data_IF_942947803071
#
_entry.id   IF_942947803071
#
_cell.length_a   1.000
_cell.length_b   1.000
_cell.length_c   1.000
_cell.angle_alpha   90.00
_cell.angle_beta   90.00
_cell.angle_gamma   90.00
#
_symmetry.space_group_name_H-M   'P 1'
#
loop_
_entity.id
_entity.type
_entity.pdbx_description
1 polymer ?
#
# COMPACT_ATOMS: atom_id res chain seq x y z
N UNK A 1 18.92 8.14 -7.31
CA UNK A 1 17.49 7.61 -7.73
C UNK A 1 16.03 8.97 -7.31
N UNK A 2 15.43 8.69 -8.42
CA UNK A 2 14.22 10.11 -7.97
C UNK A 2 13.91 9.94 -6.45
N UNK A 3 13.60 11.24 -6.58
CA UNK A 3 13.12 11.22 -4.95
C UNK A 3 11.55 11.69 -4.76
N UNK A 4 11.00 11.75 -6.14
CA UNK A 4 9.70 12.48 -5.70
C UNK A 4 8.99 11.99 -7.87
N UNK A 5 7.68 11.45 -8.08
CA UNK A 5 6.99 11.12 -9.11
C UNK A 5 5.64 11.87 -8.80
N UNK A 6 5.12 12.70 -9.97
CA UNK A 6 4.07 13.21 -10.16
C UNK A 6 3.18 11.96 -10.47
N UNK A 7 2.20 11.73 -10.03
CA UNK A 7 1.22 11.02 -9.79
C UNK A 7 0.06 11.07 -11.18
N UNK A 8 -0.70 10.00 -11.53
CA UNK A 8 -1.33 9.95 -12.93
C UNK A 8 -2.80 10.99 -12.39
N UNK A 9 -2.97 12.18 -13.30
CA UNK A 9 -4.47 12.54 -12.82
C UNK A 9 -5.14 12.01 -12.64
N UNK A 10 -5.47 10.53 -13.15
CA UNK A 10 -6.90 9.63 -13.15
C UNK A 10 -6.84 8.99 -11.48
N UNK A 11 -5.80 8.76 -11.12
CA UNK A 11 -5.20 8.01 -9.60
C UNK A 11 -5.33 9.19 -8.55
N UNK A 12 -4.94 10.50 -8.78
CA UNK A 12 -5.03 11.72 -8.24
C UNK A 12 -6.68 11.88 -7.83
N UNK A 13 -7.61 12.39 -8.82
CA UNK A 13 -9.04 12.37 -8.76
C UNK A 13 -9.71 11.25 -7.99
N UNK A 14 -9.69 10.26 -8.45
CA UNK A 14 -9.87 8.84 -7.62
C UNK A 14 -9.48 8.57 -6.31
N UNK A 15 -8.03 8.97 -5.85
CA UNK A 15 -8.14 8.98 -4.39
C UNK A 15 -8.75 10.24 -3.80
N UNK A 16 -8.49 11.79 -4.11
CA UNK A 16 -9.50 12.78 -3.82
C UNK A 16 -11.00 12.49 -3.56
N UNK A 17 -11.85 11.39 -4.57
CA UNK A 17 -13.27 10.98 -4.59
C UNK A 17 -13.46 9.96 -3.44
N UNK A 18 -11.87 9.27 -3.29
CA UNK A 18 -12.26 8.30 -1.82
C UNK A 18 -11.85 8.89 -0.57
N UNK A 19 -11.43 10.46 -0.36
CA UNK A 19 -11.32 11.30 0.42
C UNK A 19 -12.99 11.68 0.82
N UNK A 20 -13.23 12.18 -0.27
CA UNK A 20 -14.57 12.68 0.15
C UNK A 20 -14.33 13.50 1.04
N UNK A 21 -13.99 14.92 1.25
CA UNK A 21 -13.64 15.93 1.47
C UNK A 21 -14.89 16.60 1.19
N UNK A 22 -15.08 17.65 2.57
CA UNK A 22 -16.37 18.04 2.61
C UNK A 22 -16.08 19.78 3.22
N UNK A 23 -16.65 20.51 2.99
CA UNK A 23 -16.64 22.55 3.52
C UNK A 23 -16.04 21.82 4.99
N UNK A 24 -15.42 22.85 5.60
CA UNK A 24 -14.80 22.79 7.20
C UNK A 24 -14.04 21.86 7.50
N UNK A 25 -13.70 21.09 6.54
CA UNK A 25 -12.75 19.65 7.13
C UNK A 25 -11.38 20.38 6.42
N UNK A 26 -10.52 19.67 8.03
CA UNK A 26 -9.20 19.89 7.99
C UNK A 26 -8.45 18.73 7.00
N UNK A 27 -7.41 18.57 6.07
CA UNK A 27 -7.04 17.63 5.86
C UNK A 27 -5.28 17.75 5.89
N UNK A 28 -4.68 16.71 6.25
CA UNK A 28 -3.53 16.26 6.13
C UNK A 28 -2.74 15.23 4.69
N UNK A 29 -2.15 15.74 4.25
CA UNK A 29 -1.47 15.38 2.71
C UNK A 29 0.21 14.93 3.41
N UNK A 30 0.55 13.58 3.31
CA UNK A 30 1.31 12.90 3.35
C UNK A 30 2.14 12.56 2.32
N UNK A 31 3.09 13.92 1.93
CA UNK A 31 4.05 13.39 0.10
C UNK A 31 3.82 14.72 -0.78
N UNK A 32 3.77 16.13 -0.17
CA UNK A 32 3.75 17.28 -0.88
C UNK A 32 4.14 16.77 -2.39
N UNK A 33 5.24 16.45 -2.25
CA UNK A 33 5.76 16.41 -4.25
C UNK A 33 5.78 17.34 -5.33
N UNK A 34 5.12 17.61 -5.67
CA UNK A 34 4.97 18.76 -7.09
C UNK A 34 3.80 20.21 -6.32
N UNK A 35 3.17 19.60 -4.97
CA UNK A 35 2.14 20.29 -4.54
C UNK A 35 0.95 20.54 -5.45
N UNK A 36 0.14 19.74 -6.22
CA UNK A 36 -0.31 19.50 -7.10
C UNK A 36 -1.68 18.73 -6.47
N UNK A 37 -1.56 18.05 -5.73
CA UNK A 37 -2.73 17.52 -4.77
C UNK A 37 -3.24 18.84 -3.83
N UNK A 38 -2.11 18.99 -2.66
CA UNK A 38 -2.32 20.38 -2.33
C UNK A 38 -2.98 21.42 -2.44
N UNK A 39 -2.43 21.74 -4.03
CA UNK A 39 -3.32 22.86 -4.84
C UNK A 39 -4.95 22.60 -4.77
N UNK A 40 -5.42 21.15 -5.37
CA UNK A 40 -6.15 20.96 -5.75
C UNK A 40 -7.30 20.59 -4.08
N UNK A 41 -6.22 20.50 -2.82
CA UNK A 41 -7.51 20.92 -1.77
C UNK A 41 -7.48 21.92 -1.02
N UNK A 42 -6.54 23.18 -1.47
CA UNK A 42 -6.52 24.57 -1.35
C UNK A 42 -8.09 24.72 -2.10
N UNK A 43 -7.98 24.76 -3.14
CA UNK A 43 -9.20 24.87 -4.20
C UNK A 43 -10.44 25.00 -3.73
N UNK A 44 -10.67 23.74 -3.05
CA UNK A 44 -11.93 22.72 -2.73
C UNK A 44 -12.30 23.32 -1.14
N UNK A 45 -10.77 23.74 -0.43
CA UNK A 45 -11.48 23.40 1.32
C UNK A 45 -10.65 25.35 1.66
N UNK A 46 -9.83 26.07 1.35
CA UNK A 46 -9.46 26.85 1.38
C UNK A 46 -7.64 26.45 1.72
N UNK A 47 -6.95 27.56 1.78
CA UNK A 47 -5.33 26.91 2.16
C UNK A 47 -5.74 26.89 4.15
N UNK A 48 -6.07 27.28 4.68
CA UNK A 48 -6.32 26.83 6.17
C UNK A 48 -6.19 26.05 6.62
N UNK A 49 -7.36 25.20 5.86
CA UNK A 49 -7.74 24.02 6.17
C UNK A 49 -6.64 22.70 5.73
N UNK A 50 -5.58 23.20 4.57
CA UNK A 50 -4.66 21.99 3.99
C UNK A 50 -3.43 22.18 4.89
N UNK A 51 -3.03 21.02 5.26
CA UNK A 51 -1.87 20.55 5.56
C UNK A 51 -1.11 19.92 4.99
N UNK A 52 0.07 19.66 4.06
CA UNK A 52 1.23 19.19 3.97
C UNK A 52 2.61 18.95 3.97
N UNK A 53 2.93 17.56 3.89
CA UNK A 53 4.30 16.94 4.33
C UNK A 53 5.54 16.64 3.69
N UNK A 54 6.12 17.15 3.46
CA UNK A 54 7.29 16.39 2.12
C UNK A 54 8.56 15.94 3.00
N UNK A 55 9.31 14.67 2.84
CA UNK A 55 10.59 14.29 3.31
C UNK A 55 11.72 15.34 2.92
N UNK A 56 11.40 15.88 1.51
CA UNK A 56 12.67 16.27 0.85
C UNK A 56 12.71 17.68 0.78
N UNK A 57 13.73 18.20 1.52
CA UNK A 57 13.53 19.75 1.82
C UNK A 57 13.67 20.29 0.33
N UNK A 58 14.13 19.58 -0.46
CA UNK A 58 14.62 20.66 -1.96
C UNK A 58 12.94 20.42 -2.81
N UNK A 59 12.32 19.44 -2.27
CA UNK A 59 11.21 19.26 -3.24
C UNK A 59 9.89 19.46 -2.48
N UNK A 60 10.06 19.89 -0.90
CA UNK A 60 8.85 20.61 -0.21
C UNK A 60 9.48 22.21 -0.70
N UNK A 61 10.70 22.73 -1.01
CA UNK A 61 10.73 24.02 -1.76
C UNK A 61 10.02 24.67 -2.99
N UNK A 62 10.40 23.47 -3.81
CA UNK A 62 9.76 23.65 -5.42
C UNK A 62 8.07 23.74 -5.39
N UNK A 63 7.91 22.71 -4.31
CA UNK A 63 6.53 22.63 -3.99
C UNK A 63 5.91 23.94 -3.39
N UNK A 64 6.40 24.50 -2.76
CA UNK A 64 6.23 25.67 -1.94
C UNK A 64 6.19 27.08 -2.72
N UNK A 65 7.15 26.69 -4.07
CA UNK A 65 6.68 27.81 -4.93
C UNK A 65 6.17 28.29 -6.06
N UNK A 66 6.07 26.67 -6.26
CA UNK A 66 4.75 26.22 -7.08
C UNK A 66 3.43 26.53 -7.16
N UNK A 67 2.73 26.03 -5.67
CA UNK A 67 1.75 26.84 -4.96
C UNK A 67 1.84 28.31 -5.07
N UNK A 68 2.96 29.04 -4.10
CA UNK A 68 2.67 29.87 -4.27
C UNK A 68 2.74 31.28 -5.82
N UNK A 69 3.24 30.50 -6.85
CA UNK A 69 2.74 30.98 -8.13
C UNK A 69 1.60 30.82 -8.27
N UNK A 70 1.02 29.42 -8.30
CA UNK A 70 -0.84 29.22 -8.36
C UNK A 70 -1.68 30.09 -7.69
N UNK A 71 -0.82 30.72 -6.37
CA UNK A 71 -1.96 31.68 -5.99
C UNK A 71 -2.32 31.00 -4.12
N UNK A 72 -2.18 29.39 -4.41
CA UNK A 72 -1.94 29.14 -2.61
C UNK A 72 -0.95 28.67 -1.87
N UNK A 73 -1.55 29.33 -0.54
CA UNK A 73 -0.83 29.00 0.54
C UNK A 73 -1.19 28.53 1.61
N UNK A 74 -1.30 27.14 1.48
CA UNK A 74 -1.19 26.14 2.33
C UNK A 74 -0.36 25.70 3.44
N UNK A 75 -0.24 25.14 4.85
CA UNK A 75 0.66 25.04 6.05
C UNK A 75 1.51 23.63 5.28
N UNK A 76 2.51 24.04 5.37
CA UNK A 76 4.01 22.95 4.49
C UNK A 76 5.15 22.72 5.87
N UNK A 77 5.60 21.74 5.65
CA UNK A 77 6.12 21.05 6.64
C UNK A 77 7.11 20.15 5.93
N UNK A 78 8.57 20.73 5.93
CA UNK A 78 9.69 19.47 5.89
C UNK A 78 9.76 18.27 7.00
N UNK A 79 9.58 17.66 7.19
CA UNK A 79 9.34 16.03 7.68
C UNK A 79 9.38 14.87 6.98
N UNK A 80 9.34 13.98 8.30
CA UNK A 80 8.69 12.41 8.42
C UNK A 80 7.61 12.45 8.36
N UNK A 81 6.68 12.47 7.51
CA UNK A 81 4.85 11.83 7.42
C UNK A 81 4.37 11.05 8.39
N UNK A 82 5.49 9.69 8.48
CA UNK A 82 5.22 9.34 9.86
C UNK A 82 4.74 9.64 10.75
N UNK A 83 5.74 10.55 11.35
CA UNK A 83 5.07 11.54 12.48
C UNK A 83 4.24 12.41 12.65
N UNK A 84 4.00 12.39 14.01
CA UNK A 84 2.85 13.33 13.97
C UNK A 84 3.33 14.72 13.63
N UNK A 85 2.52 15.66 13.31
CA UNK A 85 2.40 17.07 12.81
C UNK A 85 2.20 18.11 14.01
N UNK A 86 3.04 18.53 14.60
CA UNK A 86 3.30 18.90 15.62
C UNK A 86 2.52 20.06 16.21
N UNK A 87 1.54 20.43 17.50
CA UNK A 87 0.59 21.28 17.53
C UNK A 87 -0.78 21.10 16.49
N UNK A 88 -0.43 20.69 15.45
CA UNK A 88 -2.09 19.95 14.40
C UNK A 88 -2.79 19.10 15.55
N UNK A 89 -4.05 19.57 15.99
CA UNK A 89 -4.92 18.72 16.70
C UNK A 89 -5.24 17.50 15.62
N UNK A 90 -6.25 16.66 15.93
CA UNK A 90 -7.11 15.90 14.75
C UNK A 90 -7.44 16.56 13.82
N UNK A 91 -6.92 16.09 12.64
CA UNK A 91 -7.95 16.55 11.05
C UNK A 91 -8.59 15.30 11.15
N UNK A 92 -9.89 16.07 9.70
CA UNK A 92 -10.85 14.98 9.52
C UNK A 92 -10.39 14.01 7.91
N UNK A 93 -9.34 14.40 7.54
CA UNK A 93 -9.23 13.65 6.81
C UNK A 93 -7.68 13.63 6.11
N UNK A 94 -6.91 12.43 6.10
CA UNK A 94 -5.69 12.15 6.06
C UNK A 94 -5.46 11.24 4.12
N UNK A 95 -4.41 11.76 3.43
CA UNK A 95 -4.32 11.17 2.25
C UNK A 95 -2.32 11.00 2.38
N UNK A 96 -2.21 9.64 2.00
CA UNK A 96 -0.71 9.31 1.55
C UNK A 96 -0.88 9.41 0.27
N UNK A 97 0.13 10.48 -0.32
CA UNK A 97 0.34 10.30 -1.76
C UNK A 97 1.99 9.29 -2.02
N UNK A 98 1.96 8.69 -1.23
CA UNK A 98 3.30 7.69 -1.27
C UNK A 98 3.18 6.79 -0.52
N UNK A 99 3.39 5.37 -1.31
CA UNK A 99 2.81 3.85 -0.95
C UNK A 99 3.41 3.59 0.79
N UNK A 100 2.38 2.88 1.59
CA UNK A 100 2.95 2.34 2.91
C UNK A 100 2.77 0.52 2.65
N UNK A 101 3.88 0.60 3.49
CA UNK A 101 4.41 -1.29 3.50
C UNK A 101 2.98 -1.59 4.70
N UNK A 102 2.18 -0.60 5.52
CA UNK A 102 1.19 -1.05 6.51
C UNK A 102 0.59 0.50 7.10
N UNK A 103 -0.46 0.78 7.57
CA UNK A 103 -0.89 1.59 7.87
C UNK A 103 -0.45 1.94 9.67
N UNK A 104 0.61 3.23 9.56
CA UNK A 104 1.24 3.36 10.85
C UNK A 104 0.04 3.53 12.14
N UNK A 105 -0.24 3.02 12.80
CA UNK A 105 -0.84 3.67 13.95
C UNK A 105 -0.73 5.26 14.62
N UNK A 106 0.24 5.47 14.24
CA UNK A 106 0.49 6.82 14.81
C UNK A 106 -0.18 7.92 13.01
N UNK A 107 -0.48 7.58 12.09
CA UNK A 107 -1.01 8.23 10.92
C UNK A 107 -2.85 8.48 11.62
N UNK A 108 -3.13 7.22 11.76
CA UNK A 108 -4.41 6.83 12.50
C UNK A 108 -4.80 7.82 13.66
N UNK A 109 -4.13 7.59 14.55
CA UNK A 109 -3.93 8.96 15.55
C UNK A 109 -4.29 10.43 15.31
N UNK A 110 -3.86 11.09 14.55
CA UNK A 110 -3.32 12.10 13.82
C UNK A 110 -5.09 12.47 13.13
N UNK A 111 -6.24 11.15 12.70
CA UNK A 111 -7.28 11.54 12.44
C UNK A 111 -8.60 11.11 13.04
N UNK A 112 -9.53 12.23 13.37
CA UNK A 112 -10.44 12.42 14.10
C UNK A 112 -11.30 10.95 14.29
N UNK A 113 -12.32 10.81 15.59
CA UNK A 113 -12.96 9.53 15.08
C UNK A 113 -14.27 10.37 14.00
N UNK A 114 -14.70 9.14 13.39
CA UNK A 114 -15.54 9.36 12.03
C UNK A 114 -14.69 10.41 10.54
N UNK A 115 -13.48 10.43 11.07
CA UNK A 115 -12.56 11.02 10.00
C UNK A 115 -12.12 9.69 9.09
N UNK A 116 -11.56 9.96 7.55
CA UNK A 116 -11.26 9.27 6.40
C UNK A 116 -9.80 9.35 6.05
N UNK A 117 -8.85 8.07 6.02
CA UNK A 117 -7.78 7.63 5.72
C UNK A 117 -7.23 6.56 4.24
N UNK A 118 -7.11 7.57 3.35
CA UNK A 118 -6.83 7.34 2.12
C UNK A 118 -5.36 7.10 1.54
N UNK A 119 -4.54 5.76 1.62
CA UNK A 119 -3.50 5.65 1.37
C UNK A 119 -3.16 4.01 0.65
N UNK A 120 -1.90 4.28 -0.24
CA UNK A 120 -1.92 3.36 -1.00
C UNK A 120 -1.17 2.26 -0.46
N UNK A 121 -1.28 1.20 -0.33
CA UNK A 121 -0.36 -0.10 0.18
C UNK A 121 0.50 -0.37 -0.86
N UNK A 122 1.81 -1.03 -0.06
CA UNK A 122 2.85 -1.60 -1.16
C UNK A 122 2.95 -2.95 -0.24
N UNK A 123 2.20 -3.80 0.01
CA UNK A 123 2.79 -5.08 0.82
C UNK A 123 3.58 -6.34 0.23
N UNK A 124 4.38 -6.97 0.58
CA UNK A 124 5.17 -7.74 0.57
C UNK A 124 4.78 -8.99 -0.46
N UNK A 125 3.30 -8.93 -0.23
CA UNK A 125 3.37 -10.07 -2.16
C UNK A 125 3.26 -9.09 -3.09
N UNK A 126 3.88 -8.52 -3.81
CA UNK A 126 3.85 -7.61 -4.66
C UNK A 126 2.76 -6.49 -4.96
N UNK A 127 1.47 -6.88 -3.47
CA UNK A 127 0.11 -5.85 -3.87
C UNK A 127 0.70 -4.64 -3.74
N UNK A 128 -0.15 -3.68 -4.45
CA UNK A 128 -0.04 -2.10 -4.78
C UNK A 128 -1.87 -1.77 -4.72
N UNK A 129 -2.59 -1.33 -3.66
CA UNK A 129 -3.68 -1.25 -3.27
C UNK A 129 -4.45 -0.17 -2.68
N UNK A 130 -4.99 0.70 -3.36
CA UNK A 130 -5.89 1.77 -2.14
C UNK A 130 -6.62 1.38 -1.08
N UNK A 131 -6.64 1.78 -0.19
CA UNK A 131 -7.06 1.43 0.96
C UNK A 131 -8.60 2.90 1.72
N UNK A 132 -9.29 2.86 1.53
CA UNK A 132 -9.97 3.83 2.70
C UNK A 132 -10.35 3.57 3.75
N UNK A 133 -9.96 4.02 4.79
CA UNK A 133 -10.19 3.68 5.81
C UNK A 133 -10.63 4.80 7.07
N UNK A 134 -11.46 4.35 7.82
CA UNK A 134 -12.88 5.01 8.60
C UNK A 134 -12.76 5.18 9.62
N UNK A 135 -11.96 6.11 10.44
CA UNK A 135 -11.62 5.91 12.06
C UNK A 135 -12.35 6.22 13.28
N UNK A 136 -12.68 4.85 14.04
CA UNK A 136 -13.53 4.74 14.87
C UNK A 136 -13.52 5.49 15.94
N UNK A 137 -14.70 5.44 17.24
CA UNK A 137 -14.67 6.18 18.30
C UNK A 137 -13.68 5.14 18.97
N UNK A 138 -12.90 4.56 19.25
CA UNK A 138 -12.08 3.27 19.89
C UNK A 138 -10.98 3.27 19.47
N UNK A 139 -10.47 4.31 18.59
CA UNK A 139 -9.18 4.15 18.11
C UNK A 139 -9.02 3.30 17.02
N UNK A 140 -9.63 2.49 16.79
CA UNK A 140 -9.36 1.52 15.38
C UNK A 140 -9.94 2.41 13.74
N UNK A 141 -9.59 1.49 13.13
CA UNK A 141 -10.10 1.93 11.79
C UNK A 141 -10.78 0.74 10.87
N UNK A 142 -11.14 0.93 10.09
CA UNK A 142 -12.05 0.07 9.16
C UNK A 142 -12.16 0.36 7.75
N UNK A 143 -11.62 -0.57 6.62
CA UNK A 143 -12.77 0.13 5.51
C UNK A 143 -12.09 -0.76 4.27
N UNK A 144 -12.79 -0.74 3.06
CA UNK A 144 -12.55 -1.49 1.96
C UNK A 144 -10.82 -1.21 1.23
N UNK A 145 -10.25 -2.43 0.87
CA UNK A 145 -9.34 -2.08 -0.70
C UNK A 145 -10.38 -1.60 -1.66
N UNK A 146 -9.46 -0.65 -2.35
CA UNK A 146 -10.28 -0.06 -3.61
C UNK A 146 -9.86 -0.39 -5.15
N UNK A 147 -9.37 -1.10 -5.39
CA UNK A 147 -8.97 -1.54 -6.32
C UNK A 147 -6.99 -1.26 -6.19
N UNK A 148 -6.47 -1.36 -7.46
CA UNK A 148 -4.82 -1.21 -7.61
C UNK A 148 -4.56 0.35 -7.40
N UNK A 149 -3.21 0.30 -6.69
CA UNK A 149 -2.67 1.71 -7.04
C UNK A 149 -1.14 1.35 -6.54
N UNK A 150 -0.32 1.72 -7.63
CA UNK A 150 1.15 1.77 -7.85
C UNK A 150 1.81 3.29 -7.40
N UNK A 151 2.43 3.39 -6.50
CA UNK A 151 3.30 4.67 -5.79
C UNK A 151 4.75 4.58 -5.10
N UNK A 152 5.57 5.06 -5.10
CA UNK A 152 6.59 5.56 -4.75
C UNK A 152 6.61 5.10 -2.80
N UNK A 153 7.56 4.19 -2.21
CA UNK A 153 7.30 3.78 -1.20
C UNK A 153 7.67 4.90 -0.36
N UNK A 154 6.99 5.67 0.83
CA UNK A 154 7.95 6.23 1.47
C UNK A 154 9.11 5.63 2.14
N UNK A 155 9.80 6.32 2.32
CA UNK A 155 11.17 6.10 2.63
C UNK A 155 11.39 5.06 3.62
N UNK A 156 11.10 5.55 5.31
CA UNK A 156 10.80 4.27 6.23
C UNK A 156 10.16 2.80 5.80
N UNK A 157 9.37 2.87 4.59
CA UNK A 157 8.70 1.75 4.06
C UNK A 157 8.87 0.98 2.88
N UNK A 158 10.13 1.63 2.62
CA UNK A 158 11.29 0.92 1.20
C UNK A 158 11.96 -0.18 2.09
N UNK A 159 11.21 -1.34 1.09
CA UNK A 159 11.96 -2.73 1.53
C UNK A 159 13.52 -2.63 0.96
N UNK A 160 14.44 -3.63 1.89
CA UNK A 160 15.67 -4.07 1.32
C UNK A 160 15.73 -4.70 -0.04
N UNK A 161 16.62 -4.75 -0.50
CA UNK A 161 16.89 -5.75 -2.16
C UNK A 161 16.74 -7.12 -1.72
N UNK A 162 16.11 -8.00 -2.14
CA UNK A 162 15.82 -9.39 -1.93
C UNK A 162 16.80 -10.21 -1.69
N UNK A 163 17.19 -10.76 -1.02
CA UNK A 163 17.80 -11.69 -0.23
C UNK A 163 18.29 -12.36 -1.60
N UNK A 164 20.07 -12.55 -0.95
CA UNK A 164 20.68 -13.24 -2.51
C UNK A 164 20.36 -14.58 -2.11
N UNK A 165 19.64 -15.44 -3.00
CA UNK A 165 18.94 -17.06 -2.90
C UNK A 165 20.34 -17.83 -3.04
N UNK A 166 21.15 -18.89 -2.01
CA UNK A 166 21.86 -19.54 -2.24
C UNK A 166 22.03 -20.97 -1.88
N UNK A 167 22.66 -21.58 -3.20
CA UNK A 167 22.09 -22.95 -3.29
C UNK A 167 22.20 -23.90 -4.24
N UNK A 168 21.99 -25.36 -3.98
CA UNK A 168 21.23 -25.88 -5.29
C UNK A 168 19.85 -25.92 -5.44
N UNK A 169 18.96 -25.46 -6.59
CA UNK A 169 17.53 -25.42 -6.65
C UNK A 169 17.15 -26.67 -7.02
N UNK A 170 16.00 -27.29 -6.44
CA UNK A 170 14.95 -28.29 -7.18
C UNK A 170 13.82 -27.46 -7.59
N UNK A 171 14.13 -28.58 -8.97
CA UNK A 171 12.96 -27.96 -10.36
C UNK A 171 11.92 -28.90 -10.04
N UNK A 172 11.18 -28.72 -10.31
CA UNK A 172 9.55 -29.35 -10.36
C UNK A 172 8.35 -28.50 -11.65
N UNK A 173 7.53 -29.52 -12.04
CA UNK A 173 6.12 -28.75 -12.97
C UNK A 173 5.99 -28.02 -11.80
N UNK A 174 5.77 -26.11 -12.34
CA UNK A 174 4.89 -25.64 -11.88
C UNK A 174 3.48 -25.19 -10.88
N UNK A 175 2.65 -26.48 -11.78
CA UNK A 175 1.63 -26.54 -11.14
C UNK A 175 0.05 -25.33 -11.07
N UNK A 176 0.98 -24.17 -11.17
CA UNK A 176 0.43 -23.11 -11.40
C UNK A 176 0.77 -22.25 -12.14
N UNK A 177 0.17 -21.55 -13.30
CA UNK A 177 1.07 -20.46 -14.20
C UNK A 177 1.29 -19.22 -13.52
N UNK A 178 2.41 -18.44 -13.67
CA UNK A 178 2.84 -17.55 -12.99
C UNK A 178 2.41 -16.26 -13.19
N UNK A 179 1.70 -16.26 -14.26
CA UNK A 179 0.60 -15.04 -14.34
C UNK A 179 -0.52 -14.72 -13.53
N UNK A 180 -1.05 -16.30 -13.24
CA UNK A 180 -2.49 -15.85 -11.92
C UNK A 180 -1.94 -15.71 -10.69
N UNK A 181 -0.93 -15.65 -10.12
CA UNK A 181 -0.36 -15.08 -8.89
C UNK A 181 -0.17 -13.82 -9.07
N UNK A 182 -0.46 -12.96 -10.05
CA UNK A 182 -0.28 -11.59 -10.16
C UNK A 182 -1.91 -11.40 -10.30
N UNK A 183 -2.82 -11.67 -9.96
CA UNK A 183 -3.84 -11.23 -9.94
C UNK A 183 -4.11 -10.61 -8.46
N UNK A 184 -4.86 -9.05 -8.52
CA UNK A 184 -4.71 -8.15 -7.36
C UNK A 184 -5.25 -9.09 -6.20
N UNK A 185 -6.31 -9.32 -6.46
CA UNK A 185 -7.48 -10.13 -5.51
C UNK A 185 -6.69 -11.07 -4.69
N UNK A 186 -6.12 -11.99 -5.76
CA UNK A 186 -4.98 -13.39 -4.92
C UNK A 186 -3.80 -12.81 -4.30
N UNK A 187 -3.02 -11.42 -4.61
CA UNK A 187 -2.05 -10.83 -3.80
C UNK A 187 -2.23 -10.12 -2.32
N UNK A 188 -3.76 -9.94 -2.09
CA UNK A 188 -4.28 -9.59 -0.92
C UNK A 188 -4.32 -10.67 -0.34
N UNK A 189 -4.75 -11.74 -0.60
CA UNK A 189 -5.23 -12.83 0.09
C UNK A 189 -4.47 -13.51 0.22
N UNK A 190 -3.23 -14.03 -0.36
CA UNK A 190 -1.81 -14.36 -0.14
C UNK A 190 -1.41 -13.81 0.62
N UNK A 191 -1.10 -12.65 0.64
CA UNK A 191 -0.22 -11.51 1.31
C UNK A 191 -0.91 -11.40 2.74
N UNK A 192 -2.21 -11.61 3.26
CA UNK A 192 -2.65 -12.15 4.18
C UNK A 192 -2.13 -13.31 5.40
N UNK A 193 -2.65 -14.65 4.17
CA UNK A 193 -2.19 -16.16 4.42
C UNK A 193 -0.78 -16.34 4.40
N UNK A 194 0.08 -15.63 3.91
CA UNK A 194 2.03 -15.83 4.03
C UNK A 194 2.41 -14.84 4.36
N UNK A 195 1.94 -14.02 5.75
CA UNK A 195 3.33 -12.72 6.11
C UNK A 195 4.82 -13.27 5.72
N UNK A 196 5.43 -12.24 5.69
CA UNK A 196 6.72 -12.25 5.06
C UNK A 196 7.29 -12.95 3.67
N UNK A 197 6.19 -13.31 3.02
CA UNK A 197 6.70 -13.80 1.76
C UNK A 197 6.04 -12.45 0.96
N UNK A 198 7.43 -12.68 -0.06
CA UNK A 198 7.73 -11.33 -0.50
C UNK A 198 7.46 -11.73 -2.27
N UNK A 199 6.64 -10.96 -3.13
CA UNK A 199 6.83 -11.48 -4.92
C UNK A 199 8.01 -10.38 -5.48
N UNK A 200 8.20 -10.46 -6.27
CA UNK A 200 8.53 -9.44 -7.48
C UNK A 200 8.17 -10.29 -8.74
N UNK A 201 8.29 -9.20 -9.82
CA UNK A 201 7.59 -9.63 -11.47
C UNK A 201 8.33 -9.62 -12.00
N UNK A 202 8.62 -9.66 -13.41
CA UNK A 202 8.72 -9.36 -14.42
C UNK A 202 8.09 -9.55 -15.74
N UNK A 203 7.76 -8.87 -16.47
CA UNK A 203 7.05 -9.54 -18.05
C UNK A 203 7.82 -9.77 -18.95
N UNK A 204 8.20 -10.96 -19.16
CA UNK A 204 8.91 -11.64 -20.78
C UNK A 204 8.48 -11.95 -22.25
N UNK A 205 8.85 -11.95 -23.18
CA UNK A 205 8.09 -12.31 -24.22
C UNK A 205 7.26 -13.54 -24.14
N UNK A 206 8.13 -14.81 -23.12
CA UNK A 206 7.39 -15.72 -23.20
C UNK A 206 6.33 -16.15 -22.20
N UNK A 207 5.62 -14.41 -21.17
CA UNK A 207 4.91 -14.71 -20.33
C UNK A 207 5.91 -14.01 -19.09
N UNK A 208 4.79 -14.37 -17.98
CA UNK A 208 5.60 -13.95 -16.69
C UNK A 208 6.56 -14.43 -16.08
N UNK A 209 7.85 -14.16 -15.37
CA UNK A 209 8.26 -14.61 -14.54
C UNK A 209 8.01 -14.08 -13.34
N UNK A 210 8.05 -14.62 -12.02
CA UNK A 210 8.24 -14.15 -11.02
C UNK A 210 9.27 -14.65 -10.01
N UNK A 211 9.90 -14.15 -8.91
CA UNK A 211 10.79 -14.21 -7.37
C UNK A 211 9.82 -14.30 -6.43
N UNK A 212 10.07 -15.33 -5.80
CA UNK A 212 9.54 -15.35 -4.80
C UNK A 212 10.46 -15.72 -3.56
N UNK A 213 10.49 -15.14 -1.85
CA UNK A 213 11.27 -15.08 -1.07
C UNK A 213 10.63 -15.01 0.17
N UNK A 214 11.18 -15.74 1.29
CA UNK A 214 10.87 -15.33 2.50
C UNK A 214 12.03 -15.16 3.23
N UNK A 215 11.94 -14.37 4.78
CA UNK A 215 13.33 -14.18 5.33
C UNK A 215 14.00 -15.39 6.24
N UNK A 216 13.35 -16.35 6.03
CA UNK A 216 13.82 -17.69 6.58
C UNK A 216 15.02 -18.29 5.27
N UNK A 217 14.90 -17.55 4.08
CA UNK A 217 16.04 -18.13 3.07
C UNK A 217 15.26 -18.85 2.17
N UNK A 218 14.18 -19.14 1.98
CA UNK A 218 13.13 -19.56 1.81
C UNK A 218 13.03 -18.80 0.03
N UNK A 219 13.00 -19.75 -1.08
CA UNK A 219 12.76 -18.69 -2.43
C UNK A 219 12.50 -19.99 -3.72
N UNK A 220 11.44 -19.41 -4.04
CA UNK A 220 11.11 -19.97 -5.65
C UNK A 220 11.33 -19.00 -6.66
N UNK A 221 11.45 -19.26 -7.95
CA UNK A 221 11.45 -18.74 -9.62
C UNK A 221 10.67 -19.76 -10.36
N UNK A 222 9.83 -18.91 -10.72
CA UNK A 222 9.14 -19.74 -11.65
C UNK A 222 8.77 -18.99 -13.31
N UNK A 223 8.99 -19.98 -13.69
CA UNK A 223 8.51 -18.69 -15.68
C UNK A 223 7.10 -19.65 -16.12
N UNK A 224 6.59 -18.24 -16.84
CA UNK A 224 5.04 -19.01 -17.57
C UNK A 224 5.85 -20.58 -18.32
N UNK A 225 4.67 -21.53 -18.56
CA UNK A 225 5.33 -22.66 -19.23
C UNK A 225 6.31 -23.08 -18.84
N UNK A 226 7.08 -23.17 -18.33
CA UNK A 226 8.47 -23.69 -17.69
C UNK A 226 7.80 -24.20 -16.15
N UNK A 227 9.66 -25.02 -15.48
CA UNK A 227 9.62 -25.67 -14.46
C UNK A 227 9.93 -24.38 -13.24
N UNK A 228 9.20 -24.66 -12.14
CA UNK A 228 9.57 -23.44 -10.80
C UNK A 228 10.95 -24.04 -10.32
N UNK A 229 12.22 -23.35 -10.12
CA UNK A 229 12.84 -23.71 -8.82
C UNK A 229 12.68 -23.12 -7.76
N UNK A 230 13.12 -24.50 -7.24
CA UNK A 230 13.12 -23.65 -5.32
C UNK A 230 14.32 -24.06 -4.54
N UNK A 231 14.83 -22.77 -3.39
CA UNK A 231 15.70 -22.95 -3.16
C UNK A 231 15.70 -22.60 -1.34
N UNK A 232 16.37 -22.86 -0.71
CA UNK A 232 16.39 -22.83 0.65
C UNK A 232 15.26 -24.00 1.51
N UNK A 233 14.81 -23.47 2.31
CA UNK A 233 14.25 -24.54 3.76
C UNK A 233 12.68 -24.14 3.09
N UNK A 234 11.85 -25.60 3.09
CA UNK A 234 10.68 -25.98 2.80
C UNK A 234 10.46 -26.13 1.35
N UNK A 235 9.39 -25.61 0.88
CA UNK A 235 8.46 -25.55 -0.51
C UNK A 235 7.14 -24.88 -0.59
N UNK A 236 8.30 -23.19 -1.06
CA UNK A 236 7.34 -22.37 -1.10
C UNK A 236 6.51 -21.93 -2.09
N UNK A 237 6.63 -22.49 -2.84
CA UNK A 237 6.05 -22.24 -4.57
C UNK A 237 4.90 -23.20 -4.22
N UNK A 238 4.92 -24.52 -3.14
CA UNK A 238 3.88 -25.77 -3.12
C UNK A 238 2.63 -24.83 -1.94
N UNK A 239 3.24 -23.81 -0.97
CA UNK A 239 2.64 -23.07 -0.06
C UNK A 239 1.89 -21.92 -0.87
N UNK A 240 2.41 -21.22 -1.77
CA UNK A 240 1.90 -20.60 -2.83
C UNK A 240 0.70 -21.66 -3.62
N UNK A 241 0.83 -22.44 -4.19
CA UNK A 241 0.27 -23.15 -4.78
C UNK A 241 -1.45 -23.44 -4.05
N UNK A 242 -0.74 -24.03 -2.70
CA UNK A 242 -1.91 -24.64 -2.06
C UNK A 242 -2.99 -23.03 -1.39
N UNK A 243 -2.29 -21.80 -1.08
CA UNK A 243 -2.81 -20.99 -0.74
C UNK A 243 -3.83 -20.03 -2.15
N UNK A 244 -3.55 -20.61 -3.41
CA UNK A 244 -3.98 -20.16 -4.74
C UNK A 244 -5.34 -21.33 -4.75
N UNK A 245 -6.12 -22.71 -4.61
CA UNK A 245 -6.51 -23.41 -4.16
C UNK A 245 -7.64 -23.00 -3.26
N UNK A 246 -6.90 -22.71 -1.98
CA UNK A 246 -8.17 -21.92 -0.98
C UNK A 246 -8.63 -20.50 -1.68
N UNK A 247 -7.54 -19.91 -2.08
CA UNK A 247 -8.41 -18.42 -2.52
C UNK A 247 -9.49 -18.97 -3.80
N UNK A 248 -9.28 -19.88 -4.51
CA UNK A 248 -10.17 -20.34 -5.85
C UNK A 248 -11.72 -20.98 -4.47
N UNK A 249 -11.79 -21.84 -3.47
CA UNK A 249 -12.68 -22.29 -2.62
C UNK A 249 -13.20 -21.17 -2.57
N UNK A 250 -12.77 -20.36 -1.75
CA UNK A 250 -13.41 -18.77 -1.49
C UNK A 250 -13.78 -17.70 -2.78
N UNK A 251 -14.24 -18.44 -4.24
CA UNK A 251 -14.58 -17.71 -5.64
C UNK A 251 -13.74 -16.82 -5.65
N UNK A 252 -12.54 -16.75 -5.82
CA UNK A 252 -11.87 -15.78 -6.54
C UNK A 252 -12.18 -14.32 -6.44
N UNK A 253 -12.20 -14.01 -5.46
CA UNK A 253 -12.56 -12.84 -4.93
C UNK A 253 -11.92 -11.42 -5.53
N UNK A 254 -12.85 -10.71 -6.33
CA UNK A 254 -11.74 -9.31 -6.53
C UNK A 254 -11.14 -8.02 -5.19
N UNK A 255 -10.58 -7.22 -5.67
CA UNK A 255 -9.68 -6.46 -4.81
C UNK A 255 -11.09 -5.80 -3.62
N UNK A 256 -11.74 -5.35 -4.08
CA UNK A 256 -12.87 -4.63 -3.44
C UNK A 256 -13.94 -5.56 -2.27
N UNK A 257 -13.79 -6.95 -2.66
CA UNK A 257 -14.36 -7.47 -1.62
C UNK A 257 -13.43 -7.66 -0.71
N UNK A 258 -12.13 -7.13 -0.46
CA UNK A 258 -11.73 -7.16 0.80
C UNK A 258 -11.14 -6.07 1.61
N UNK A 259 -11.12 -6.07 2.72
CA UNK A 259 -10.98 -5.13 3.56
C UNK A 259 -9.52 -4.97 4.16
N UNK A 260 -9.45 -3.73 5.22
CA UNK A 260 -8.09 -3.89 6.43
C UNK A 260 -9.10 -3.37 7.29
N UNK A 261 -8.96 -4.04 9.14
CA UNK A 261 -8.67 -3.35 10.18
C UNK A 261 -7.29 -2.77 10.66
N UNK A 262 -7.24 -2.18 11.14
CA UNK A 262 -6.05 -1.27 11.94
C UNK A 262 -6.49 -0.74 12.94
N UNK A 263 -5.34 -1.31 13.95
CA UNK A 263 -5.56 -1.28 15.75
C UNK A 263 -4.12 -0.73 16.09
N UNK A 264 -4.25 -0.66 17.26
CA UNK A 264 -2.88 -0.59 18.44
C UNK A 264 -2.07 -1.61 18.52
N UNK A 265 -2.75 -2.64 18.10
CA UNK A 265 -1.86 -4.00 18.15
C UNK A 265 -1.61 -4.44 16.41
N UNK A 266 -1.95 -3.75 15.67
CA UNK A 266 -1.61 -4.27 14.09
C UNK A 266 -2.92 -4.49 13.16
N UNK A 267 -2.34 -5.18 12.01
CA UNK A 267 -3.39 -4.86 10.96
C UNK A 267 -3.97 -6.01 10.40
N UNK A 268 -4.93 -6.05 9.78
CA UNK A 268 -5.96 -7.33 9.98
C UNK A 268 -6.59 -7.69 8.59
N UNK A 269 -6.50 -8.05 7.54
CA UNK A 269 -7.14 -8.15 5.91
C UNK A 269 -8.31 -9.08 6.48
N UNK A 270 -9.36 -8.40 6.07
CA UNK A 270 -10.45 -9.54 6.43
C UNK A 270 -11.01 -9.34 4.56
N UNK A 271 -12.12 -10.58 4.50
CA UNK A 271 -12.90 -11.11 3.20
C UNK A 271 -14.73 -10.78 3.11
N UNK A 272 -14.78 -10.30 2.58
CA UNK A 272 -16.17 -9.30 2.44
C UNK A 272 -17.12 -8.69 3.99
N UNK A 273 -16.51 -9.72 4.93
CA UNK A 273 -17.18 -8.77 6.01
C UNK A 273 -15.90 -8.47 7.51
N UNK A 274 -15.91 -7.45 8.16
CA UNK A 274 -14.51 -7.23 8.95
C UNK A 274 -14.50 -8.62 10.29
N UNK A 275 -15.11 -9.41 10.67
CA UNK A 275 -15.33 -10.59 10.83
C UNK A 275 -14.92 -11.43 10.43
N UNK A 276 -14.71 -11.71 9.17
CA UNK A 276 -13.90 -12.84 8.52
C UNK A 276 -12.61 -12.49 8.06
N UNK A 277 -11.76 -12.40 9.00
CA UNK A 277 -10.27 -12.02 9.02
C UNK A 277 -9.80 -13.18 8.46
N UNK A 278 -8.84 -13.42 6.82
CA UNK A 278 -7.83 -13.58 7.06
C UNK A 278 -6.91 -14.35 7.37
N UNK A 279 -6.51 -15.52 8.03
CA UNK A 279 -5.94 -16.44 9.39
C UNK A 279 -4.48 -16.21 8.16
N UNK A 280 -3.17 -15.65 9.12
CA UNK A 280 -1.79 -16.72 8.60
C UNK A 280 -1.89 -18.11 8.49
N UNK A 281 -1.46 -18.58 7.14
CA UNK A 281 -1.40 -20.39 7.15
C UNK A 281 -0.63 -20.64 8.25
N UNK A 282 -0.64 -21.94 9.13
CA UNK A 282 0.08 -22.26 9.76
C UNK A 282 1.51 -22.95 9.02
N UNK A 283 2.42 -22.69 9.71
CA UNK A 283 3.79 -22.83 9.70
C UNK A 283 4.25 -24.19 9.92
#
# INVERSE_FOLDING_TARGET
MATSSNSMPSMVARMLGLLQVEGGQRVLEIGTGTGYVAALLCERLGDDLVHSIELDAVVARQAADALAQAGYRPHLRVGDGEQPWPGLGPVDRLIATCALRHVPYALLRQVRPGGVLVAPLAREFWSGALVQLHVQGDGTAAGPFCGGATYMPMRSHRAPDLHEVRGKGRARAAGLDPALVLDLGFALYAGARLPGVRLIHQDTPEGVQVWVTREDGGAATAVTGAEVWQYGPGFLWEEIEQTWWEYETVGRPDAEQFGLTVTDRGQQVWLRDPSAVIRAARA
#
